data_IF_043390985987
#
_entry.id   IF_043390985987
#
_cell.length_a   1.000
_cell.length_b   1.000
_cell.length_c   1.000
_cell.angle_alpha   90.00
_cell.angle_beta   90.00
_cell.angle_gamma   90.00
#
_symmetry.space_group_name_H-M   'P 1'
#
loop_
_entity.id
_entity.type
_entity.pdbx_description
1 polymer ?
#
# COMPACT_ATOMS: atom_id res chain seq x y z
N UNK A 1 9.90 23.31 12.44
CA UNK A 1 9.72 22.51 11.10
C UNK A 1 11.37 22.41 10.78
N UNK A 2 12.14 23.08 10.44
CA UNK A 2 13.38 23.00 9.43
C UNK A 2 14.48 21.96 10.62
N UNK A 3 14.53 21.78 11.95
CA UNK A 3 15.58 20.71 12.84
C UNK A 3 14.75 19.42 12.19
N UNK A 4 13.33 19.59 12.54
CA UNK A 4 13.11 17.95 12.42
C UNK A 4 13.45 17.48 11.15
N UNK A 5 13.37 18.08 10.12
CA UNK A 5 13.93 17.45 8.44
C UNK A 5 15.14 18.02 8.33
N UNK A 6 16.06 18.30 9.19
CA UNK A 6 17.51 18.03 8.71
C UNK A 6 18.01 16.81 9.48
N UNK A 7 16.95 16.46 10.80
CA UNK A 7 17.67 15.52 11.59
C UNK A 7 16.92 14.27 10.86
N UNK A 8 15.55 14.18 9.75
CA UNK A 8 15.19 12.89 9.66
C UNK A 8 16.13 12.64 8.44
N UNK A 9 16.84 13.69 7.71
CA UNK A 9 17.43 13.72 6.59
C UNK A 9 18.46 13.24 7.03
N UNK A 10 19.34 13.80 8.02
CA UNK A 10 20.45 13.07 8.45
C UNK A 10 20.30 11.69 8.75
N UNK A 11 19.78 11.16 9.53
CA UNK A 11 18.76 9.72 9.55
C UNK A 11 18.71 9.07 8.19
N UNK A 12 18.11 9.44 7.43
CA UNK A 12 18.27 8.61 5.88
C UNK A 12 19.27 8.82 5.26
N UNK A 13 20.61 9.54 5.25
CA UNK A 13 21.29 9.35 4.82
C UNK A 13 21.90 8.60 5.51
N UNK A 14 22.46 8.32 6.96
CA UNK A 14 23.27 7.41 7.59
C UNK A 14 22.34 5.81 7.03
N UNK A 15 21.18 5.54 6.93
CA UNK A 15 20.71 4.58 6.53
C UNK A 15 21.38 3.96 5.17
N UNK A 16 20.81 5.09 4.59
CA UNK A 16 21.01 4.85 2.56
C UNK A 16 22.18 3.61 2.62
N UNK A 17 23.42 3.91 2.74
CA UNK A 17 24.38 2.48 2.42
C UNK A 17 23.79 1.25 2.84
N UNK A 18 23.88 1.15 4.29
CA UNK A 18 22.91 -0.39 4.25
C UNK A 18 21.47 -0.73 3.95
N UNK A 19 20.57 0.54 3.38
CA UNK A 19 19.82 -0.12 2.26
C UNK A 19 20.17 -0.78 1.00
N UNK A 20 21.51 0.50 0.48
CA UNK A 20 21.66 0.01 -0.83
C UNK A 20 22.46 -1.44 -0.80
N UNK A 21 22.94 -2.05 0.16
CA UNK A 21 23.63 -3.12 0.07
C UNK A 21 22.84 -4.47 0.82
N UNK A 22 21.60 -4.01 1.04
CA UNK A 22 21.16 -5.23 1.98
C UNK A 22 20.69 -6.13 0.56
N UNK A 23 20.59 -7.49 0.88
CA UNK A 23 20.12 -8.04 -0.12
C UNK A 23 18.32 -8.20 -0.17
N UNK A 24 17.58 -8.42 -1.35
CA UNK A 24 16.46 -8.24 -1.55
C UNK A 24 15.66 -9.34 -0.18
N UNK A 25 15.95 -10.13 0.50
CA UNK A 25 15.44 -10.90 1.45
C UNK A 25 15.47 -10.49 2.47
N UNK A 26 16.55 -9.52 3.10
CA UNK A 26 17.06 -8.87 3.99
C UNK A 26 15.92 -7.96 4.19
N UNK A 27 15.73 -6.98 2.74
CA UNK A 27 14.77 -6.22 3.09
C UNK A 27 13.48 -6.40 3.15
N UNK A 28 13.38 -7.45 2.27
CA UNK A 28 11.68 -8.01 2.75
C UNK A 28 11.48 -8.32 4.03
N UNK A 29 12.19 -9.27 4.95
CA UNK A 29 12.20 -9.36 6.40
C UNK A 29 12.22 -8.57 7.37
N UNK A 30 12.84 -7.15 6.81
CA UNK A 30 12.95 -5.85 7.78
C UNK A 30 11.27 -5.34 7.39
N UNK A 31 10.93 -5.27 6.14
CA UNK A 31 9.74 -4.84 6.13
C UNK A 31 8.61 -5.55 6.72
N UNK A 32 8.61 -7.17 7.00
CA UNK A 32 8.04 -7.69 7.57
C UNK A 32 7.96 -7.68 9.20
N UNK A 33 8.74 -7.45 9.82
CA UNK A 33 9.09 -7.14 10.68
C UNK A 33 8.25 -5.47 11.04
N UNK A 34 9.02 -4.47 10.91
CA UNK A 34 8.14 -3.09 10.42
C UNK A 34 6.83 -3.34 10.98
N UNK A 35 5.61 -3.88 9.66
CA UNK A 35 4.41 -4.53 9.66
C UNK A 35 4.09 -5.04 10.40
N UNK A 36 4.70 -5.97 11.43
CA UNK A 36 4.68 -6.62 12.84
C UNK A 36 4.46 -5.87 14.07
N UNK A 37 5.55 -5.16 13.93
CA UNK A 37 5.23 -3.57 15.30
C UNK A 37 4.46 -2.84 14.90
N UNK A 38 3.64 -2.52 14.11
CA UNK A 38 2.57 -1.34 13.35
C UNK A 38 1.36 -1.90 13.42
N UNK A 39 1.19 -3.28 13.56
CA UNK A 39 -0.27 -4.21 13.51
C UNK A 39 -0.07 -4.47 15.30
N UNK A 40 0.95 -4.79 15.61
CA UNK A 40 0.85 -4.98 17.46
C UNK A 40 0.44 -3.49 18.13
N UNK A 41 1.05 -2.22 17.83
CA UNK A 41 0.46 -1.21 18.23
C UNK A 41 -0.98 -1.04 18.31
N UNK A 42 -1.77 -1.27 17.17
CA UNK A 42 -2.65 -1.32 17.05
C UNK A 42 -3.77 -2.75 17.05
N UNK A 43 -3.13 -3.68 17.80
CA UNK A 43 -3.74 -4.71 17.78
C UNK A 43 -5.12 -4.72 18.57
N UNK A 44 -5.09 -3.22 19.60
CA UNK A 44 -6.32 -3.23 20.58
C UNK A 44 -7.67 -2.37 20.06
N UNK A 45 -7.77 -2.00 19.26
CA UNK A 45 -8.38 -1.07 18.49
C UNK A 45 -9.27 -1.60 16.74
N UNK A 46 -7.88 -2.67 16.26
CA UNK A 46 -9.28 -3.13 15.17
C UNK A 46 -8.90 -4.77 15.61
N UNK A 47 -9.54 -5.45 14.42
CA UNK A 47 -9.35 -6.81 13.72
C UNK A 47 -9.02 -6.68 12.74
N UNK A 48 -8.35 -8.06 12.01
CA UNK A 48 -8.31 -8.42 10.90
C UNK A 48 -8.82 -10.05 10.59
N UNK A 49 -8.89 -9.71 9.10
CA UNK A 49 -9.64 -10.94 8.40
C UNK A 49 -9.07 -11.06 7.32
N UNK A 50 -8.30 -11.87 7.04
CA UNK A 50 -7.18 -11.99 5.93
C UNK A 50 -8.62 -12.84 4.97
N UNK A 51 -8.01 -12.89 3.47
CA UNK A 51 -9.00 -13.25 2.49
C UNK A 51 -8.25 -13.68 1.11
N UNK A 52 -8.36 -14.69 0.90
CA UNK A 52 -7.49 -15.50 -0.23
C UNK A 52 -8.02 -15.26 -1.53
N UNK A 53 -7.27 -14.75 -2.56
CA UNK A 53 -7.09 -14.77 -3.86
C UNK A 53 -6.67 -15.96 -4.38
N UNK A 54 -7.08 -16.39 -5.85
CA UNK A 54 -6.30 -17.50 -6.39
C UNK A 54 -4.64 -17.03 -6.20
N UNK A 55 -4.30 -15.92 -6.73
CA UNK A 55 -2.63 -15.76 -7.08
C UNK A 55 -1.88 -14.77 -5.68
N UNK A 56 -3.05 -14.01 -5.03
CA UNK A 56 -2.18 -13.09 -3.98
C UNK A 56 -3.15 -13.41 -2.70
N UNK A 57 -2.82 -12.62 -1.50
CA UNK A 57 -3.50 -12.35 -0.59
C UNK A 57 -3.72 -11.23 -0.02
N UNK A 58 -5.03 -10.67 0.60
CA UNK A 58 -5.17 -9.55 0.87
C UNK A 58 -5.76 -9.96 2.40
N UNK A 59 -5.99 -8.09 3.27
CA UNK A 59 -6.78 -8.86 4.57
C UNK A 59 -7.47 -7.37 4.61
N UNK A 60 -8.55 -7.57 5.63
CA UNK A 60 -9.35 -6.34 5.97
C UNK A 60 -9.54 -6.48 7.00
N UNK A 61 -9.08 -4.58 7.53
CA UNK A 61 -8.64 -4.31 9.10
C UNK A 61 -9.59 -3.60 9.20
N UNK A 62 -10.20 -3.49 10.30
CA UNK A 62 -11.94 -3.04 10.80
C UNK A 62 -11.34 -3.02 12.11
N UNK A 63 -11.54 -1.10 12.21
CA UNK A 63 -11.30 0.03 13.27
C UNK A 63 -12.79 -0.59 14.31
N UNK A 64 -12.14 -1.03 15.56
CA UNK A 64 -13.15 -1.12 17.28
C UNK A 64 -14.49 -0.12 16.92
N UNK A 65 -13.47 1.28 16.30
CA UNK A 65 -14.67 2.57 16.65
C UNK A 65 -14.69 2.68 15.43
N UNK A 66 -15.40 2.39 14.53
CA UNK A 66 -16.07 2.76 13.31
C UNK A 66 -16.70 4.04 13.08
N UNK A 67 -16.46 4.93 12.72
CA UNK A 67 -16.55 6.20 12.29
C UNK A 67 -17.08 6.73 11.02
N UNK A 68 -17.23 5.96 9.73
CA UNK A 68 -17.49 6.11 8.82
C UNK A 68 -17.44 5.20 8.08
N UNK A 69 -18.04 5.43 7.56
CA UNK A 69 -18.85 4.17 6.05
C UNK A 69 -17.39 3.86 4.84
N UNK A 70 -17.92 3.14 4.17
CA UNK A 70 -16.77 2.98 3.14
C UNK A 70 -15.65 2.53 3.25
N UNK A 71 -14.61 1.84 2.61
CA UNK A 71 -13.54 1.52 2.44
C UNK A 71 -12.39 2.05 1.59
N UNK A 72 -11.36 1.71 2.74
CA UNK A 72 -9.84 1.99 1.76
C UNK A 72 -9.53 1.16 0.92
N UNK A 73 -9.14 0.58 -0.55
CA UNK A 73 -8.09 0.03 -0.61
C UNK A 73 -6.72 0.43 -0.39
N UNK A 74 -5.41 -0.21 -0.10
CA UNK A 74 -4.57 -0.01 0.59
C UNK A 74 -3.42 -0.74 -0.60
N UNK A 75 -3.01 -0.12 -1.14
CA UNK A 75 -2.17 -0.56 -1.73
C UNK A 75 -0.27 -0.38 -1.47
N UNK A 76 0.45 -1.28 -1.13
CA UNK A 76 1.87 -1.23 -0.15
C UNK A 76 2.88 -0.72 -1.41
N UNK A 77 3.60 0.35 -0.47
CA UNK A 77 5.02 0.55 -1.05
C UNK A 77 5.88 -0.83 -1.30
N UNK A 78 7.49 -0.71 -1.81
CA UNK A 78 8.72 -1.57 -1.65
C UNK A 78 8.95 -1.38 -3.18
N UNK A 79 9.15 -0.72 -3.73
CA UNK A 79 9.45 -0.82 -5.10
C UNK A 79 8.86 -1.97 -6.29
N UNK A 80 7.70 -2.41 -6.00
CA UNK A 80 7.12 -3.48 -6.68
C UNK A 80 8.47 -4.84 -6.58
N UNK A 81 9.13 -4.73 -5.23
CA UNK A 81 9.99 -6.22 -5.20
C UNK A 81 9.92 -6.52 -4.01
N UNK A 82 9.44 -5.57 -3.01
CA UNK A 82 9.15 -5.55 -1.46
C UNK A 82 7.65 -5.62 -1.29
N UNK A 83 7.37 -5.75 0.15
CA UNK A 83 6.21 -6.35 0.74
C UNK A 83 5.48 -7.30 0.62
N UNK A 84 4.93 -7.62 2.54
CA UNK A 84 4.05 -8.36 2.16
C UNK A 84 2.69 -8.35 2.88
N UNK A 85 1.61 -9.62 2.99
CA UNK A 85 0.47 -8.91 3.78
C UNK A 85 0.59 -8.13 5.40
N UNK A 86 1.75 -9.02 6.14
CA UNK A 86 2.46 -8.34 7.65
C UNK A 86 2.82 -7.05 7.43
N UNK A 87 3.38 -6.48 6.70
CA UNK A 87 3.88 -5.17 5.89
C UNK A 87 2.62 -4.08 5.67
N UNK A 88 1.27 -4.58 4.72
CA UNK A 88 0.46 -4.25 4.53
C UNK A 88 -0.39 -4.44 5.54
N UNK A 89 -0.45 -4.76 6.34
CA UNK A 89 -1.78 -5.11 7.85
C UNK A 89 -0.84 -3.78 8.66
N UNK A 90 0.40 -3.78 8.95
CA UNK A 90 1.27 -2.60 9.63
C UNK A 90 0.21 -1.40 8.98
N UNK A 91 0.66 -0.74 7.83
CA UNK A 91 0.36 0.25 7.58
C UNK A 91 -1.60 1.02 7.83
N UNK A 92 -1.84 -0.67 7.54
CA UNK A 92 -3.96 -0.02 7.09
C UNK A 92 -4.03 -0.32 8.28
N UNK A 93 -3.46 -0.86 9.42
CA UNK A 93 -3.83 -0.84 10.92
C UNK A 93 -4.01 0.97 11.16
N UNK A 94 -3.26 1.37 11.08
CA UNK A 94 -3.03 3.06 11.12
C UNK A 94 -3.94 3.88 10.46
N UNK A 95 -3.89 3.31 9.38
CA UNK A 95 -4.56 3.68 8.58
C UNK A 95 -6.47 3.48 9.34
N UNK A 96 -6.81 2.46 9.37
CA UNK A 96 -8.24 1.96 9.86
C UNK A 96 -8.56 2.85 11.16
N UNK A 97 -7.23 3.19 12.24
CA UNK A 97 -7.72 3.38 13.22
C UNK A 97 -7.75 4.79 13.44
N UNK A 98 -7.22 5.91 12.74
CA UNK A 98 -6.77 7.00 12.57
C UNK A 98 -7.99 7.55 11.80
N UNK A 99 -8.30 6.95 10.75
CA UNK A 99 -9.51 7.35 9.86
C UNK A 99 -10.90 6.88 10.07
N UNK A 100 -10.94 5.66 11.43
CA UNK A 100 -12.43 5.22 11.55
C UNK A 100 -12.87 4.50 10.39
N UNK A 101 -12.92 3.85 9.54
CA UNK A 101 -13.14 3.39 8.45
C UNK A 101 -12.78 1.87 8.16
N UNK A 102 -12.92 1.26 7.66
CA UNK A 102 -12.63 -0.06 7.19
C UNK A 102 -11.76 -0.04 5.97
N UNK A 103 -10.62 -1.11 6.27
CA UNK A 103 -9.56 -0.64 4.91
C UNK A 103 -9.38 -2.23 4.40
N UNK A 104 -9.24 -2.48 3.56
CA UNK A 104 -8.69 -3.74 2.42
C UNK A 104 -7.78 -3.43 2.03
N UNK A 105 -6.54 -4.32 2.53
CA UNK A 105 -5.20 -4.48 2.10
C UNK A 105 -4.59 -5.54 1.08
N UNK A 106 -4.30 -5.10 -0.06
CA UNK A 106 -3.79 -6.20 -0.85
C UNK A 106 -2.06 -6.50 -1.11
N UNK A 107 -1.67 -8.27 -0.79
CA UNK A 107 -0.19 -8.20 -0.68
C UNK A 107 -0.30 -8.43 -2.21
N UNK A 108 0.05 -7.64 -3.23
CA UNK A 108 -0.25 -8.32 -4.67
C UNK A 108 0.78 -8.55 -4.92
N UNK A 109 1.57 -9.58 -6.25
CA UNK A 109 2.71 -10.27 -6.70
C UNK A 109 3.67 -9.24 -6.77
N UNK A 110 4.73 -9.44 -6.50
CA UNK A 110 6.11 -9.17 -6.58
C UNK A 110 6.76 -9.26 -7.52
N UNK A 111 7.58 -8.10 -8.45
CA UNK A 111 8.59 -8.47 -8.83
C UNK A 111 10.16 -9.50 -7.90
N UNK A 112 11.14 -9.65 -8.64
CA UNK A 112 11.09 -10.14 -9.50
C UNK A 112 10.25 -12.03 -10.15
N UNK A 113 9.57 -12.45 -9.11
CA UNK A 113 8.94 -13.56 -9.26
C UNK A 113 7.88 -13.53 -10.19
N UNK A 114 7.19 -12.16 -10.46
CA UNK A 114 6.23 -11.87 -11.23
C UNK A 114 6.00 -10.41 -11.49
N UNK A 115 6.74 -10.46 -12.54
CA UNK A 115 6.89 -8.65 -12.91
C UNK A 115 5.64 -8.29 -13.93
N UNK A 116 5.48 -6.62 -14.19
CA UNK A 116 4.32 -6.55 -14.78
C UNK A 116 3.71 -7.04 -15.58
N UNK A 117 2.67 -7.47 -15.33
CA UNK A 117 1.34 -6.36 -15.20
C UNK A 117 1.24 -7.06 -14.07
N UNK A 118 1.77 -8.42 -13.37
CA UNK A 118 0.94 -8.73 -12.25
C UNK A 118 0.04 -8.04 -10.90
N UNK A 119 0.90 -6.84 -10.73
CA UNK A 119 0.68 -6.32 -9.35
C UNK A 119 -0.29 -5.59 -9.97
N UNK A 120 -0.75 -4.93 -11.03
CA UNK A 120 -1.80 -4.25 -11.56
C UNK A 120 -3.08 -5.00 -11.96
N UNK A 121 -3.06 -6.60 -12.93
CA UNK A 121 -3.96 -7.35 -12.39
C UNK A 121 -4.43 -7.80 -11.07
N UNK A 122 -3.66 -7.91 -9.58
CA UNK A 122 -3.83 -7.95 -8.22
C UNK A 122 -4.59 -6.73 -7.88
N UNK A 123 -4.54 -5.72 -8.38
CA UNK A 123 -4.63 -4.27 -7.77
C UNK A 123 -6.11 -4.42 -8.26
N UNK A 124 -6.62 -4.55 -9.41
CA UNK A 124 -7.90 -4.69 -10.22
C UNK A 124 -8.69 -5.39 -9.78
N UNK A 125 -8.37 -6.87 -9.33
CA UNK A 125 -9.03 -7.84 -8.71
C UNK A 125 -9.89 -7.42 -7.19
N UNK A 126 -8.78 -7.02 -6.37
CA UNK A 126 -8.71 -6.45 -5.03
C UNK A 126 -9.99 -5.35 -5.28
N UNK A 127 -9.91 -4.30 -6.72
CA UNK A 127 -10.81 -3.01 -6.35
C UNK A 127 -12.45 -3.69 -6.43
N UNK A 128 -12.21 -4.73 -7.86
CA UNK A 128 -13.26 -5.84 -8.17
C UNK A 128 -13.90 -6.27 -7.20
N UNK A 129 -13.65 -7.05 -6.40
CA UNK A 129 -14.05 -7.89 -5.52
C UNK A 129 -14.30 -6.97 -4.19
N UNK A 130 -13.98 -5.68 -3.69
CA UNK A 130 -14.91 -4.47 -3.11
C UNK A 130 -16.37 -4.05 -3.51
N UNK A 131 -16.04 -4.01 -4.80
CA UNK A 131 -17.41 -3.52 -5.68
C UNK A 131 -18.82 -5.10 -5.51
N UNK A 132 -17.90 -6.19 -5.58
CA UNK A 132 -18.60 -7.61 -5.78
C UNK A 132 -18.93 -7.48 -3.83
N UNK A 133 -18.65 -6.64 -3.15
CA UNK A 133 -18.66 -6.85 -1.40
C UNK A 133 -19.97 -5.79 -1.52
N UNK A 134 -20.30 -5.57 -2.65
CA UNK A 134 -21.19 -4.00 -2.47
C UNK A 134 -21.13 -3.07 -2.03
N UNK A 135 -19.65 -2.58 -1.84
CA UNK A 135 -19.55 -1.09 -1.74
C UNK A 135 -19.42 -0.58 -3.38
N UNK A 136 -20.31 0.53 -3.52
CA UNK A 136 -20.59 1.25 -4.45
C UNK A 136 -19.06 2.05 -4.86
N UNK A 137 -18.31 2.13 -6.07
CA UNK A 137 -17.36 2.80 -6.00
C UNK A 137 -17.41 4.15 -5.43
N UNK A 138 -18.45 5.48 -5.65
CA UNK A 138 -18.31 6.26 -4.39
C UNK A 138 -17.78 6.03 -3.21
N UNK A 139 -18.02 5.00 -2.60
CA UNK A 139 -17.38 4.77 -1.56
C UNK A 139 -15.84 3.93 -0.92
N UNK A 140 -15.80 3.59 -2.25
CA UNK A 140 -13.89 2.89 -2.24
C UNK A 140 -13.02 4.42 -2.22
N UNK A 141 -12.13 4.50 -1.87
CA UNK A 141 -11.25 5.47 -1.75
C UNK A 141 -9.68 4.96 -1.71
N UNK A 142 -8.99 4.87 -2.67
CA UNK A 142 -7.37 4.30 -3.06
C UNK A 142 -6.37 5.20 -2.36
N UNK A 143 -6.13 4.13 -1.61
CA UNK A 143 -4.31 4.72 -0.88
C UNK A 143 -3.10 3.65 -0.91
N UNK A 144 -2.30 4.75 -1.55
CA UNK A 144 -1.03 3.96 -1.60
C UNK A 144 0.41 4.84 -1.34
N UNK A 145 1.29 4.21 -1.55
CA UNK A 145 2.41 4.68 -1.03
C UNK A 145 3.64 4.73 -2.18
N UNK A 146 4.63 5.49 -2.29
CA UNK A 146 6.19 5.02 -3.24
C UNK A 146 5.18 4.29 -4.02
N UNK A 147 5.54 3.04 -4.31
CA UNK A 147 5.26 2.22 -5.36
C UNK A 147 3.66 2.01 -5.49
N UNK A 148 3.17 1.81 -3.97
CA UNK A 148 1.94 1.64 -4.16
C UNK A 148 0.92 2.97 -4.60
N UNK A 149 1.57 4.08 -4.38
CA UNK A 149 0.98 5.11 -4.98
C UNK A 149 1.23 5.22 -6.46
N UNK A 150 1.92 5.14 -6.83
CA UNK A 150 2.00 4.65 -8.34
C UNK A 150 1.09 3.31 -9.07
N UNK A 151 1.32 2.35 -7.85
CA UNK A 151 -0.40 1.75 -8.52
C UNK A 151 -1.54 1.98 -8.36
N UNK A 152 -2.22 3.01 -7.57
CA UNK A 152 -3.21 3.73 -7.61
C UNK A 152 -3.53 3.94 -8.26
N UNK A 153 -2.77 4.98 -9.08
CA UNK A 153 -3.04 5.82 -10.53
C UNK A 153 -2.84 4.73 -11.60
N UNK A 154 -2.15 3.97 -11.78
CA UNK A 154 -2.03 2.74 -12.73
C UNK A 154 -3.38 2.16 -13.06
N UNK A 155 -3.96 1.89 -11.96
CA UNK A 155 -4.85 0.93 -11.29
C UNK A 155 -6.47 2.12 -11.87
N UNK A 156 -6.70 3.40 -11.54
CA UNK A 156 -7.67 3.89 -12.30
C UNK A 156 -7.56 4.62 -13.46
N UNK A 157 -6.25 4.51 -14.16
CA UNK A 157 -6.32 4.58 -15.80
C UNK A 157 -6.90 3.09 -16.50
N UNK A 158 -6.34 2.11 -15.57
CA UNK A 158 -6.94 0.95 -15.73
C UNK A 158 -8.59 0.74 -16.35
N UNK A 159 -9.13 1.35 -14.79
CA UNK A 159 -10.50 0.97 -14.62
C UNK A 159 -10.85 1.99 -15.64
N UNK A 160 -10.65 2.97 -15.96
CA UNK A 160 -11.16 4.80 -16.97
C UNK A 160 -11.21 3.63 -18.24
N UNK A 161 -10.22 2.83 -19.07
CA UNK A 161 -9.79 1.51 -20.11
C UNK A 161 -10.86 0.97 -20.21
N UNK A 162 -11.06 0.20 -19.04
CA UNK A 162 -12.34 -0.93 -18.72
C UNK A 162 -13.39 -0.30 -19.20
N UNK A 163 -13.75 1.00 -19.02
CA UNK A 163 -15.09 1.68 -18.88
C UNK A 163 -15.40 1.10 -16.96
N UNK A 164 -14.81 0.86 -15.87
CA UNK A 164 -15.34 0.18 -14.76
C UNK A 164 -15.56 1.95 -14.28
N UNK A 165 -16.50 1.76 -13.18
CA UNK A 165 -16.59 2.53 -12.03
C UNK A 165 -15.45 3.35 -11.49
N UNK A 166 -15.38 4.75 -11.50
CA UNK A 166 -14.18 5.03 -10.64
C UNK A 166 -14.24 5.37 -9.01
N UNK A 167 -13.41 4.88 -8.32
CA UNK A 167 -13.32 4.99 -6.96
C UNK A 167 -13.36 6.54 -6.77
N UNK A 168 -14.05 7.33 -5.02
CA UNK A 168 -14.40 8.08 -5.03
C UNK A 168 -13.06 9.12 -4.56
N UNK A 169 -11.79 8.66 -4.90
CA UNK A 169 -10.45 9.43 -4.61
C UNK A 169 -9.65 8.65 -4.63
N UNK A 170 -8.23 9.51 -4.67
CA UNK A 170 -6.77 8.93 -4.55
C UNK A 170 -6.19 9.28 -3.44
N UNK A 171 -4.99 8.63 -2.42
CA UNK A 171 -4.26 9.30 -1.79
C UNK A 171 -3.46 8.77 -2.27
N UNK A 172 -2.10 9.51 -2.75
CA UNK A 172 -0.72 8.97 -2.86
C UNK A 172 0.30 9.58 -2.01
N UNK A 173 0.95 9.07 -1.26
CA UNK A 173 1.98 9.40 -0.13
C UNK A 173 3.17 9.19 -0.94
N UNK A 174 3.95 10.09 -1.25
CA UNK A 174 5.19 10.16 -1.99
C UNK A 174 4.80 8.94 -3.11
N UNK A 175 4.15 9.32 -3.94
CA UNK A 175 3.99 8.42 -5.38
C UNK A 175 5.14 7.59 -5.90
N UNK A 176 5.35 7.00 -6.31
CA UNK A 176 6.19 6.56 -7.80
C UNK A 176 5.77 6.51 -9.11
N UNK A 177 5.24 7.83 -9.55
CA UNK A 177 4.76 7.98 -10.62
C UNK A 177 5.70 7.73 -12.19
N UNK A 178 6.39 8.37 -12.16
CA UNK A 178 7.29 8.16 -13.09
C UNK A 178 8.70 7.12 -13.54
N UNK A 179 8.24 5.69 -13.62
CA UNK A 179 8.73 4.45 -13.48
C UNK A 179 10.40 4.45 -14.43
N UNK A 180 10.47 5.53 -15.04
CA UNK A 180 11.72 5.97 -16.03
C UNK A 180 12.83 7.03 -15.36
N UNK A 181 12.66 7.34 -14.26
CA UNK A 181 13.14 8.06 -13.41
C UNK A 181 13.73 9.34 -13.78
N UNK A 182 13.45 9.95 -14.87
CA UNK A 182 13.61 10.94 -15.46
C UNK A 182 13.98 12.68 -14.95
N UNK A 183 13.53 12.39 -13.27
CA UNK A 183 13.37 13.22 -12.88
C UNK A 183 14.79 13.86 -12.72
N UNK A 184 15.16 15.14 -12.53
CA UNK A 184 16.87 15.74 -12.37
C UNK A 184 17.34 15.47 -10.90
N UNK A 185 16.29 15.39 -9.80
CA UNK A 185 16.98 14.44 -8.52
C UNK A 185 17.57 13.16 -8.58
N UNK A 186 16.93 12.25 -9.71
CA UNK A 186 18.07 10.86 -9.80
C UNK A 186 19.17 11.36 -10.32
N UNK A 187 20.18 12.03 -10.29
CA UNK A 187 20.94 12.53 -11.08
C UNK A 187 21.97 13.03 -9.26
N UNK A 188 21.36 13.32 -8.63
CA UNK A 188 21.92 13.87 -7.09
C UNK A 188 21.85 12.75 -6.09
#
# INVERSE_FOLDING_TARGET
MELHAKLVRSQLNFFKPLAENCSLELTRKGQDKLGELMTAMHRRETFSREHDFRNFQGAWIMPKDQRRTGVILYLHGGGYTCGSLEYARGFASTLATECGVRVFCAAYRLAPEHPYPAALEDALESYEYLLKKGYPARQILLCGESAGGGLIYALCLKLKELGRPLPCGLVGISPWTDLTSSGASFET
#
